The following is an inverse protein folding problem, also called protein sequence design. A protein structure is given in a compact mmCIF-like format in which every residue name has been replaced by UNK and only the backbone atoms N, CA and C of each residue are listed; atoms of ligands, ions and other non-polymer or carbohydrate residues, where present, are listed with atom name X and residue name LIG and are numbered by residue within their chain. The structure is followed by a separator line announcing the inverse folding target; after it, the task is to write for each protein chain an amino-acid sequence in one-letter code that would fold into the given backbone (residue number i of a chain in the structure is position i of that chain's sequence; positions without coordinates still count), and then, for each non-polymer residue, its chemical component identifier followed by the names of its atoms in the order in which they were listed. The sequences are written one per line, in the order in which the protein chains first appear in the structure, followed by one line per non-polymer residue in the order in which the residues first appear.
data_IF_098678067299
#
_entry.id   IF_098678067299
#
_cell.length_a   1.000
_cell.length_b   1.000
_cell.length_c   1.000
_cell.angle_alpha   90.00
_cell.angle_beta   90.00
_cell.angle_gamma   90.00
#
_symmetry.space_group_name_H-M   'P 1'
#
loop_
_entity.id
_entity.type
_entity.pdbx_description
1 polymer ?
#
# COMPACT_ATOMS: atom_id res chain seq x y z
N UNK A 1 21.29 15.42 -15.68
CA UNK A 1 20.26 15.36 -14.31
C UNK A 1 20.38 16.87 -14.04
N UNK A 2 19.38 17.36 -13.83
CA UNK A 2 19.00 18.49 -13.11
C UNK A 2 20.07 18.54 -11.77
N UNK A 3 20.43 19.72 -11.48
CA UNK A 3 21.60 20.04 -10.21
C UNK A 3 21.35 19.35 -9.02
N UNK A 4 19.61 19.71 -8.67
CA UNK A 4 19.17 19.34 -7.78
C UNK A 4 18.79 17.72 -7.19
N UNK A 5 18.86 17.24 -8.02
CA UNK A 5 18.91 15.80 -8.45
C UNK A 5 19.98 15.28 -7.42
N UNK A 6 21.21 15.55 -8.01
CA UNK A 6 22.48 15.38 -7.86
C UNK A 6 23.17 16.07 -6.12
N UNK A 7 22.60 16.96 -5.77
CA UNK A 7 22.63 17.59 -4.42
C UNK A 7 21.80 16.68 -3.66
N UNK A 8 20.43 15.98 -3.63
CA UNK A 8 19.60 15.66 -3.16
C UNK A 8 20.01 13.83 -2.52
N UNK A 9 20.99 13.19 -4.20
CA UNK A 9 21.19 12.34 -3.85
C UNK A 9 22.42 12.14 -2.93
N UNK A 10 23.36 13.17 -3.30
CA UNK A 10 24.84 13.51 -2.23
C UNK A 10 24.59 13.87 -0.95
N UNK A 11 23.54 13.93 -0.85
CA UNK A 11 22.84 14.40 0.79
C UNK A 11 22.60 13.03 1.45
N UNK A 12 21.30 12.68 0.87
CA UNK A 12 20.90 11.19 1.21
C UNK A 12 22.30 10.05 1.13
N UNK A 13 23.45 9.78 0.62
CA UNK A 13 24.40 9.23 0.44
C UNK A 13 25.66 9.52 1.74
N UNK A 14 25.55 10.76 1.77
CA UNK A 14 26.12 11.97 3.31
C UNK A 14 25.65 11.09 4.49
N UNK A 15 24.26 11.21 4.27
CA UNK A 15 23.58 10.52 5.97
C UNK A 15 23.65 9.45 6.13
N UNK A 16 23.21 8.50 4.92
CA UNK A 16 23.28 6.96 5.42
C UNK A 16 25.13 6.62 5.89
N UNK A 17 26.09 7.62 5.32
CA UNK A 17 27.27 6.70 5.75
C UNK A 17 27.62 7.97 6.49
N UNK A 18 26.76 8.49 7.66
CA UNK A 18 27.30 9.15 9.10
C UNK A 18 26.85 8.44 10.27
N UNK A 19 26.54 6.92 9.73
CA UNK A 19 26.08 6.20 10.88
C UNK A 19 24.65 6.80 11.61
N UNK A 20 24.40 7.87 11.54
CA UNK A 20 22.65 8.68 12.24
C UNK A 20 21.56 7.39 12.15
N UNK A 21 21.79 7.07 10.94
CA UNK A 21 20.35 5.65 10.49
C UNK A 21 20.63 4.60 11.55
N UNK A 22 22.03 4.58 11.82
CA UNK A 22 21.94 3.24 13.03
C UNK A 22 21.68 3.56 14.64
N UNK A 23 22.13 4.45 14.78
CA UNK A 23 21.42 5.49 15.69
C UNK A 23 19.74 5.30 16.16
N UNK A 24 19.45 6.01 14.91
CA UNK A 24 17.71 6.00 15.02
C UNK A 24 17.05 4.77 14.81
N UNK A 25 17.57 3.91 14.22
CA UNK A 25 17.23 2.86 14.20
C UNK A 25 16.89 2.04 15.88
N UNK A 26 18.59 2.10 16.49
CA UNK A 26 18.07 1.57 17.55
C UNK A 26 17.01 2.10 18.51
N UNK A 27 16.74 3.74 18.12
CA UNK A 27 15.87 4.50 19.15
C UNK A 27 14.45 3.80 19.06
N UNK A 28 14.49 3.32 17.77
CA UNK A 28 12.57 2.67 16.96
C UNK A 28 13.03 1.36 17.54
N UNK A 29 13.38 0.39 18.14
CA UNK A 29 13.78 -0.79 18.50
C UNK A 29 12.35 -1.49 19.02
N UNK A 30 11.90 -0.59 19.63
CA UNK A 30 10.25 -1.15 20.07
C UNK A 30 9.00 -0.79 18.79
N UNK A 31 9.55 0.27 18.14
CA UNK A 31 8.22 0.75 16.81
C UNK A 31 8.54 -0.08 16.05
N UNK A 32 7.29 -0.48 15.51
CA UNK A 32 7.02 -0.70 13.96
C UNK A 32 6.82 0.12 13.26
N UNK A 33 7.78 -0.34 11.71
CA UNK A 33 6.81 0.25 10.45
C UNK A 33 6.15 -0.36 9.55
N UNK A 34 5.19 0.00 8.92
CA UNK A 34 4.26 -0.60 8.20
C UNK A 34 4.56 0.14 6.76
N UNK A 35 5.15 -0.66 5.92
CA UNK A 35 5.24 -0.03 4.39
C UNK A 35 3.76 -0.60 3.49
N UNK A 36 3.30 0.81 2.92
CA UNK A 36 2.51 0.72 2.02
C UNK A 36 3.00 0.93 0.76
N UNK A 37 2.72 -0.01 -0.37
CA UNK A 37 2.89 -0.02 -1.67
C UNK A 37 2.13 -0.24 -2.28
N UNK A 38 1.50 -0.15 -3.99
CA UNK A 38 0.93 -0.54 -4.79
C UNK A 38 1.13 -1.39 -5.52
N UNK A 39 2.07 -0.97 -6.42
CA UNK A 39 1.72 -1.74 -8.08
C UNK A 39 3.55 -2.29 -8.23
N UNK A 40 3.80 -3.35 -8.66
CA UNK A 40 5.08 -3.51 -9.06
C UNK A 40 5.07 -4.26 -10.65
N UNK A 41 5.77 -3.35 -11.14
CA UNK A 41 5.80 -3.09 -12.67
C UNK A 41 7.11 -3.97 -12.99
N UNK A 42 6.92 -5.38 -13.81
CA UNK A 42 7.49 -6.77 -14.23
C UNK A 42 8.30 -6.09 -14.97
N UNK A 43 9.32 -6.99 -15.49
CA UNK A 43 10.73 -6.78 -16.12
C UNK A 43 10.08 -6.46 -17.92
N UNK A 44 10.72 -5.58 -18.49
CA UNK A 44 10.09 -5.15 -19.62
C UNK A 44 8.90 -3.98 -19.42
N UNK A 45 8.21 -4.42 -18.35
CA UNK A 45 6.84 -3.56 -18.51
C UNK A 45 7.34 -1.71 -18.69
N UNK A 46 6.45 -0.77 -19.14
CA UNK A 46 6.43 0.32 -19.19
C UNK A 46 5.55 1.34 -18.38
N UNK A 47 6.04 2.05 -17.37
CA UNK A 47 5.18 2.43 -16.31
C UNK A 47 4.24 3.45 -17.34
N UNK A 48 2.50 3.36 -16.93
CA UNK A 48 1.63 4.08 -17.31
C UNK A 48 0.82 4.55 -16.19
N UNK A 49 0.08 5.49 -16.54
CA UNK A 49 -0.73 5.65 -15.49
C UNK A 49 -0.15 6.99 -14.09
N UNK A 50 -0.76 6.80 -13.04
CA UNK A 50 0.09 7.39 -11.70
C UNK A 50 1.38 6.99 -12.00
N UNK A 51 2.52 7.32 -12.08
CA UNK A 51 3.62 6.45 -11.50
C UNK A 51 4.04 6.74 -10.59
N UNK A 52 3.35 7.30 -9.80
CA UNK A 52 4.10 7.31 -8.00
C UNK A 52 3.26 6.13 -7.49
N UNK A 53 2.60 5.33 -8.10
CA UNK A 53 2.31 4.08 -7.61
C UNK A 53 2.92 2.69 -8.27
N UNK A 54 3.51 3.29 -8.93
CA UNK A 54 4.16 1.74 -10.57
C UNK A 54 5.70 1.88 -10.06
N UNK A 55 6.28 0.79 -8.89
CA UNK A 55 7.55 0.39 -8.75
C UNK A 55 8.22 -0.74 -9.53
N UNK A 56 8.95 -0.37 -10.25
CA UNK A 56 9.71 -1.13 -10.74
C UNK A 56 10.22 -2.34 -10.17
N UNK A 57 10.45 -3.43 -10.64
CA UNK A 57 10.31 -4.98 -9.81
C UNK A 57 12.16 -5.06 -9.44
N UNK A 58 12.78 -4.55 -10.31
CA UNK A 58 14.45 -4.42 -9.79
C UNK A 58 14.90 -2.72 -8.64
N UNK A 59 13.71 -2.55 -8.59
CA UNK A 59 13.93 -1.14 -7.00
C UNK A 59 12.86 -1.98 -5.77
N UNK A 60 12.24 -2.77 -6.59
CA UNK A 60 11.46 -3.39 -5.52
C UNK A 60 12.03 -4.85 -5.14
N UNK A 61 12.81 -5.42 -5.21
CA UNK A 61 13.88 -6.68 -4.87
C UNK A 61 15.06 -5.63 -4.49
N UNK A 62 15.85 -4.46 -4.86
CA UNK A 62 16.67 -3.92 -3.99
C UNK A 62 16.10 -3.41 -2.50
N UNK A 63 15.15 -2.91 -2.53
CA UNK A 63 14.21 -2.18 -1.23
C UNK A 63 13.61 -3.54 -0.31
N UNK A 64 13.68 -4.51 -0.82
CA UNK A 64 13.69 -6.08 0.09
C UNK A 64 14.75 -6.00 0.62
N UNK A 65 16.04 -6.54 -0.29
CA UNK A 65 16.91 -6.58 0.15
C UNK A 65 17.85 -5.60 1.39
N UNK A 66 17.34 -4.51 1.39
CA UNK A 66 17.88 -3.48 2.20
C UNK A 66 16.82 -3.27 3.28
N UNK A 67 15.44 -4.34 3.67
CA UNK A 67 14.91 -4.20 4.65
C UNK A 67 15.47 -5.63 5.19
N UNK A 68 15.52 -6.30 4.67
CA UNK A 68 16.32 -7.65 5.55
C UNK A 68 17.40 -7.24 6.59
N UNK A 69 18.98 -6.28 5.24
CA UNK A 69 19.75 -5.93 6.32
C UNK A 69 19.26 -4.86 7.57
N UNK A 70 18.18 -4.36 7.26
CA UNK A 70 17.77 -3.06 8.48
C UNK A 70 16.97 -3.38 9.49
N UNK A 71 16.15 -4.37 9.40
CA UNK A 71 15.10 -5.07 10.48
C UNK A 71 14.83 -6.28 10.04
N UNK A 72 14.10 -6.43 10.94
CA UNK A 72 12.73 -7.50 10.91
C UNK A 72 11.52 -7.66 10.40
N UNK A 73 11.81 -8.22 8.92
CA UNK A 73 10.63 -8.14 8.35
C UNK A 73 9.58 -9.28 8.88
N UNK A 74 8.37 -9.07 9.43
CA UNK A 74 7.16 -9.41 10.12
C UNK A 74 5.86 -9.75 9.72
N UNK A 75 4.93 -10.52 9.62
CA UNK A 75 3.35 -10.68 9.12
C UNK A 75 2.59 -9.55 9.90
N UNK A 76 1.80 -8.88 9.52
CA UNK A 76 1.40 -7.79 9.29
C UNK A 76 0.62 -8.03 10.98
N UNK A 77 0.03 -9.15 11.27
CA UNK A 77 -0.77 -9.20 12.46
C UNK A 77 0.50 -9.95 13.55
N UNK A 78 1.37 -9.95 13.55
CA UNK A 78 2.63 -9.76 14.30
C UNK A 78 2.98 -8.40 14.81
N UNK A 79 3.18 -8.02 13.95
CA UNK A 79 3.57 -6.33 14.10
C UNK A 79 2.44 -5.37 14.50
N UNK A 80 1.17 -5.89 14.36
CA UNK A 80 0.14 -5.00 15.61
C UNK A 80 -0.08 -5.65 16.94
N UNK A 81 0.18 -7.23 16.98
CA UNK A 81 0.10 -7.82 18.26
C UNK A 81 1.08 -7.48 19.42
N UNK A 82 1.87 -6.45 19.06
CA UNK A 82 2.86 -6.03 19.68
C UNK A 82 4.13 -7.22 20.27
N UNK A 83 4.49 -7.83 19.96
CA UNK A 83 5.19 -8.79 20.86
C UNK A 83 6.43 -8.80 19.98
N UNK A 84 7.28 -8.51 20.75
CA UNK A 84 8.69 -8.27 20.29
C UNK A 84 9.51 -9.77 19.82
N UNK A 85 10.26 -9.22 18.70
CA UNK A 85 10.72 -10.41 18.15
C UNK A 85 12.37 -10.86 18.84
N UNK A 86 12.59 -10.00 19.67
CA UNK A 86 13.67 -10.59 20.63
C UNK A 86 15.27 -10.50 20.12
N UNK A 87 15.00 -9.66 18.33
CA UNK A 87 16.63 -9.58 18.17
C UNK A 87 17.17 -8.26 17.91
N UNK A 88 16.41 -7.44 19.09
CA UNK A 88 17.12 -6.07 19.28
C UNK A 88 16.72 -5.06 17.81
N UNK A 89 16.45 -4.96 16.83
CA UNK A 89 15.98 -4.92 15.47
C UNK A 89 14.56 -4.29 15.26
N UNK A 90 14.44 -3.12 14.59
CA UNK A 90 13.11 -2.70 14.55
C UNK A 90 11.83 -3.64 13.77
N UNK A 91 10.84 -3.92 13.93
CA UNK A 91 9.89 -4.50 13.15
C UNK A 91 9.93 -3.68 12.10
N UNK A 92 9.10 -4.37 10.41
CA UNK A 92 8.50 -4.03 9.21
C UNK A 92 7.53 -4.72 9.05
N UNK A 93 6.34 -4.51 8.49
CA UNK A 93 5.50 -5.32 8.04
C UNK A 93 5.14 -4.59 6.23
N UNK A 94 5.14 -5.53 5.37
CA UNK A 94 5.04 -4.94 4.13
C UNK A 94 3.35 -5.25 3.84
N UNK A 95 2.74 -4.10 3.48
CA UNK A 95 1.73 -4.00 2.38
C UNK A 95 1.59 -3.77 1.57
N UNK A 96 0.44 -4.15 0.65
CA UNK A 96 0.30 -3.63 -0.68
C UNK A 96 -1.07 -3.32 -0.86
N UNK A 97 -1.54 -2.49 -1.67
CA UNK A 97 -3.01 -1.78 -1.48
C UNK A 97 -3.50 -2.05 -3.36
N UNK A 98 -4.88 -1.95 -3.32
CA UNK A 98 -5.24 -1.98 -4.61
C UNK A 98 -5.46 -3.36 -5.24
N UNK A 99 -4.65 -4.27 -4.83
CA UNK A 99 -4.24 -5.83 -5.29
C UNK A 99 -4.18 -6.07 -6.88
N UNK A 100 -3.20 -4.63 -7.36
CA UNK A 100 -2.73 -4.48 -8.66
C UNK A 100 -2.23 -6.04 -8.82
N UNK A 101 -2.37 -6.50 -10.47
CA UNK A 101 -2.20 -7.61 -10.95
C UNK A 101 -0.23 -7.87 -10.47
N UNK A 102 0.28 -6.48 -10.64
CA UNK A 102 1.68 -6.67 -11.16
C UNK A 102 2.00 -7.22 -9.39
N UNK A 103 1.40 -6.37 -8.41
CA UNK A 103 1.83 -7.00 -7.10
C UNK A 103 1.47 -8.09 -6.85
N UNK A 104 0.43 -8.25 -7.47
CA UNK A 104 0.01 -9.81 -6.92
C UNK A 104 0.60 -10.99 -7.62
N UNK A 105 1.39 -10.76 -8.85
CA UNK A 105 2.20 -11.49 -9.41
C UNK A 105 4.06 -11.72 -8.88
N UNK A 106 4.55 -10.45 -9.86
CA UNK A 106 5.94 -9.70 -9.86
C UNK A 106 6.51 -9.36 -8.25
N UNK A 107 5.47 -8.91 -7.37
CA UNK A 107 5.59 -8.37 -6.22
C UNK A 107 5.86 -9.45 -5.30
N UNK A 108 4.88 -10.68 -5.62
CA UNK A 108 4.63 -11.97 -4.59
C UNK A 108 5.56 -12.51 -5.51
N UNK A 109 6.34 -12.69 -6.31
CA UNK A 109 7.35 -14.02 -7.04
C UNK A 109 8.58 -12.92 -5.88
N UNK A 110 9.16 -11.90 -6.05
CA UNK A 110 10.03 -11.49 -5.07
C UNK A 110 10.08 -11.65 -3.47
N UNK A 111 8.74 -11.50 -2.75
CA UNK A 111 8.88 -11.74 -2.05
C UNK A 111 9.25 -13.35 -1.08
N UNK A 112 8.56 -14.00 -2.15
CA UNK A 112 8.13 -15.62 -1.94
C UNK A 112 9.74 -16.19 -1.78
N UNK A 113 10.72 -15.53 -2.99
CA UNK A 113 12.16 -15.86 -3.16
C UNK A 113 12.45 -15.74 -2.18
N UNK A 114 12.17 -14.67 -0.86
CA UNK A 114 13.09 -14.19 0.31
C UNK A 114 12.06 -14.80 1.33
N UNK A 115 11.13 -15.66 0.93
CA UNK A 115 10.52 -15.83 2.36
C UNK A 115 10.00 -14.86 3.48
N UNK A 116 9.89 -13.58 2.42
CA UNK A 116 9.33 -12.33 3.33
C UNK A 116 7.41 -12.42 3.59
N UNK A 117 7.21 -12.09 4.50
CA UNK A 117 5.41 -12.24 4.89
C UNK A 117 5.03 -10.55 4.09
N UNK A 118 4.15 -10.85 3.53
CA UNK A 118 3.11 -9.22 2.82
C UNK A 118 1.92 -9.69 3.00
N UNK A 119 1.17 -8.46 3.18
CA UNK A 119 -0.36 -8.48 3.28
C UNK A 119 -1.01 -7.86 1.74
N UNK A 120 -2.05 -8.25 1.43
CA UNK A 120 -2.28 -7.38 0.50
C UNK A 120 -3.37 -7.40 0.59
N UNK A 121 -3.98 -5.79 0.30
CA UNK A 121 -5.39 -5.40 0.84
C UNK A 121 -6.10 -5.16 -0.64
N UNK A 122 -7.77 -5.71 -0.48
CA UNK A 122 -7.86 -6.46 -1.76
C UNK A 122 -9.45 -5.52 -1.53
N UNK A 123 -9.66 -4.67 -3.19
CA UNK A 123 -11.04 -4.19 -3.53
C UNK A 123 -11.59 -5.52 -4.35
N UNK A 124 -12.57 -6.10 -4.01
CA UNK A 124 -12.83 -6.83 -5.07
C UNK A 124 -14.12 -6.65 -6.05
N UNK A 125 -14.41 -5.73 -6.20
CA UNK A 125 -15.17 -4.71 -7.39
C UNK A 125 -13.82 -4.70 -8.53
N UNK A 126 -12.61 -4.83 -8.07
CA UNK A 126 -11.66 -3.66 -8.95
C UNK A 126 -10.85 -4.95 -9.25
N UNK A 127 -11.22 -6.30 -8.68
CA UNK A 127 -10.57 -7.73 -9.42
C UNK A 127 -10.99 -7.95 -10.87
N UNK A 128 -10.06 -9.31 -11.48
CA UNK A 128 -10.55 -9.60 -12.66
C UNK A 128 -10.74 -8.42 -14.18
N UNK A 129 -9.56 -7.40 -14.40
CA UNK A 129 -8.63 -6.36 -14.82
C UNK A 129 -9.95 -5.04 -14.68
N UNK A 130 -9.97 -5.27 -12.97
CA UNK A 130 -10.45 -3.57 -13.20
C UNK A 130 -9.56 -2.28 -13.19
N UNK A 131 -9.92 -1.43 -13.83
CA UNK A 131 -8.92 0.13 -14.13
C UNK A 131 -9.52 0.81 -12.62
N UNK A 132 -7.91 1.32 -12.69
CA UNK A 132 -7.87 2.27 -11.55
C UNK A 132 -8.58 3.45 -12.41
N UNK A 133 -9.26 4.48 -12.02
CA UNK A 133 -9.93 5.59 -12.71
C UNK A 133 -8.32 6.83 -12.26
N UNK A 134 -7.87 7.00 -11.33
CA UNK A 134 -6.39 7.78 -11.65
C UNK A 134 -5.50 7.40 -12.59
N UNK A 135 -5.41 6.17 -13.11
CA UNK A 135 -4.32 5.29 -14.05
C UNK A 135 -5.05 5.73 -15.28
N UNK A 136 -6.39 5.36 -15.60
CA UNK A 136 -6.92 5.63 -16.74
C UNK A 136 -6.88 6.96 -17.20
N UNK A 137 -6.96 7.53 -16.05
CA UNK A 137 -6.66 9.32 -16.44
C UNK A 137 -5.48 10.41 -16.05
N UNK A 138 -4.46 10.08 -16.03
CA UNK A 138 -3.16 10.33 -15.45
C UNK A 138 -2.41 10.25 -17.36
N UNK A 139 -2.33 11.35 -17.90
CA UNK A 139 -1.89 11.56 -19.28
C UNK A 139 -0.19 10.97 -18.74
N UNK A 140 -0.50 10.09 -20.18
CA UNK A 140 1.20 9.37 -19.51
C UNK A 140 2.43 10.76 -19.62
N UNK A 141 3.30 10.02 -19.14
CA UNK A 141 4.42 10.59 -18.47
C UNK A 141 4.49 12.04 -17.12
N UNK A 142 2.88 11.51 -17.29
CA UNK A 142 2.71 12.64 -15.41
C UNK A 142 3.06 12.29 -14.51
N UNK A 143 3.30 12.29 -13.00
CA UNK A 143 3.54 11.49 -11.76
C UNK A 143 2.22 11.66 -11.06
N UNK A 144 0.94 11.64 -12.15
CA UNK A 144 -0.32 11.92 -11.15
C UNK A 144 -0.90 12.78 -11.54
N UNK A 145 -2.20 13.07 -11.48
CA UNK A 145 -3.52 14.09 -12.14
C UNK A 145 -3.10 14.88 -11.33
N UNK A 146 -3.67 15.72 -11.84
CA UNK A 146 -3.25 17.56 -11.00
C UNK A 146 -4.49 17.44 -10.23
N UNK A 147 -3.86 18.24 -8.83
CA UNK A 147 -4.93 18.32 -7.45
C UNK A 147 -6.21 18.62 -7.68
N UNK A 148 -6.34 19.69 -8.46
CA UNK A 148 -7.93 20.13 -8.74
C UNK A 148 -8.85 18.79 -9.14
N UNK A 149 -8.16 17.99 -10.22
CA UNK A 149 -9.06 16.60 -10.53
C UNK A 149 -8.96 15.62 -9.54
N UNK A 150 -8.12 15.47 -8.87
CA UNK A 150 -8.25 14.22 -7.98
C UNK A 150 -9.11 14.99 -6.93
N UNK A 151 -9.24 16.15 -6.36
CA UNK A 151 -9.75 16.67 -4.96
C UNK A 151 -11.03 16.51 -6.05
N UNK A 152 -11.22 17.37 -6.91
CA UNK A 152 -13.02 16.93 -7.61
C UNK A 152 -13.52 15.55 -7.22
N UNK A 153 -12.53 14.58 -7.67
CA UNK A 153 -13.26 13.24 -8.07
C UNK A 153 -13.27 12.55 -6.05
N UNK A 154 -12.32 12.90 -5.75
CA UNK A 154 -12.18 12.36 -4.40
C UNK A 154 -13.28 12.84 -3.38
N UNK A 155 -13.36 14.28 -3.82
CA UNK A 155 -14.72 15.19 -2.84
C UNK A 155 -15.83 15.17 -3.41
N UNK A 156 -16.53 15.63 -4.32
CA UNK A 156 -17.70 15.80 -5.30
C UNK A 156 -17.78 14.22 -5.61
N UNK A 157 -17.29 13.85 -6.29
CA UNK A 157 -17.48 12.08 -6.41
C UNK A 157 -17.46 10.77 -5.44
N UNK A 158 -17.01 11.11 -4.86
CA UNK A 158 -16.46 10.52 -3.44
C UNK A 158 -15.82 9.24 -4.10
N UNK A 159 -14.61 9.57 -4.84
CA UNK A 159 -13.79 8.43 -5.63
C UNK A 159 -14.31 7.27 -6.14
N UNK A 160 -15.65 7.30 -6.82
CA UNK A 160 -16.44 6.50 -7.09
C UNK A 160 -15.66 6.13 -9.10
N UNK A 161 -15.48 5.48 -8.79
CA UNK A 161 -14.55 4.92 -9.99
C UNK A 161 -15.23 5.26 -11.46
N UNK A 162 -16.41 4.00 -11.13
CA UNK A 162 -16.92 4.24 -12.54
C UNK A 162 -17.77 5.67 -12.95
N UNK A 163 -18.04 6.35 -11.92
CA UNK A 163 -18.67 7.23 -12.14
C UNK A 163 -17.94 8.33 -12.65
N UNK A 164 -16.88 8.76 -11.78
CA UNK A 164 -15.37 9.48 -12.45
C UNK A 164 -14.81 9.14 -13.93
N UNK A 165 -14.92 7.91 -14.30
CA UNK A 165 -14.45 7.37 -15.74
C UNK A 165 -15.22 7.83 -16.81
N UNK A 166 -17.00 7.65 -15.87
CA UNK A 166 -18.08 8.20 -17.12
C UNK A 166 -18.10 9.76 -17.13
N UNK A 167 -17.63 10.82 -16.54
CA UNK A 167 -18.04 11.72 -16.11
C UNK A 167 -16.92 12.28 -17.25
N UNK A 168 -15.98 11.93 -16.92
CA UNK A 168 -14.30 12.06 -18.19
C UNK A 168 -14.43 11.71 -19.48
N UNK A 169 -15.57 10.73 -19.68
CA UNK A 169 -15.65 10.01 -21.22
C UNK A 169 -14.45 9.28 -21.29
N UNK A 170 -14.08 8.76 -20.69
CA UNK A 170 -12.88 7.31 -20.31
C UNK A 170 -13.47 6.12 -20.68
N UNK A 171 -13.88 5.97 -21.90
CA UNK A 171 -14.45 4.18 -22.10
C UNK A 171 -13.75 3.26 -22.90
N UNK A 172 -12.67 3.81 -23.19
CA UNK A 172 -11.42 3.07 -24.01
C UNK A 172 -10.41 3.07 -22.97
N UNK A 173 -10.07 2.32 -21.90
CA UNK A 173 -8.94 1.66 -21.47
C UNK A 173 -8.10 0.93 -21.46
N UNK A 174 -8.04 0.40 -23.09
CA UNK A 174 -6.93 -0.45 -23.35
C UNK A 174 -5.38 -0.18 -23.40
N UNK A 175 -5.19 1.32 -23.16
CA UNK A 175 -4.04 1.86 -23.02
C UNK A 175 -3.22 1.29 -22.04
N UNK A 176 -4.25 0.96 -21.16
CA UNK A 176 -3.82 0.66 -19.79
C UNK A 176 -3.49 -1.37 -19.55
N UNK A 177 -1.53 -1.35 -19.24
CA UNK A 177 -1.68 -3.08 -19.18
C UNK A 177 -1.99 -3.85 -18.06
N UNK A 178 -1.81 -4.66 -18.27
CA UNK A 178 -2.82 -5.78 -17.52
C UNK A 178 -1.73 -5.84 -16.00
N UNK A 179 -0.35 -5.65 -16.18
CA UNK A 179 0.01 -5.25 -14.87
C UNK A 179 -0.09 -4.07 -14.05
N UNK A 180 -1.05 -3.77 -14.60
CA UNK A 180 -1.57 -2.24 -14.11
C UNK A 180 -3.21 -2.36 -13.79
N UNK A 181 -3.71 -3.17 -13.82
CA UNK A 181 -5.13 -3.84 -13.59
C UNK A 181 -5.24 -4.61 -12.61
N UNK A 182 -6.59 -5.10 -11.65
CA UNK A 182 -6.91 -5.74 -10.99
C UNK A 182 -6.73 -6.90 -11.56
N UNK A 183 -5.56 -7.62 -10.26
CA UNK A 183 -5.34 -9.20 -10.54
C UNK A 183 -6.93 -9.75 -10.58
N UNK A 184 -6.54 -11.00 -11.37
CA UNK A 184 -7.90 -12.24 -11.61
C UNK A 184 -7.87 -12.97 -9.84
N UNK A 185 -9.01 -13.22 -9.84
CA UNK A 185 -9.46 -13.56 -8.65
C UNK A 185 -8.28 -15.24 -8.47
N UNK A 186 -7.91 -16.00 -9.65
CA UNK A 186 -7.24 -17.01 -9.66
C UNK A 186 -5.65 -16.52 -9.66
N UNK A 187 -5.23 -15.63 -9.70
CA UNK A 187 -3.85 -14.73 -9.72
C UNK A 187 -3.92 -14.82 -8.22
N UNK A 188 -4.99 -14.19 -7.45
CA UNK A 188 -4.99 -13.97 -6.10
C UNK A 188 -4.94 -15.16 -5.26
N UNK A 189 -6.14 -16.23 -5.70
CA UNK A 189 -5.68 -17.71 -5.22
C UNK A 189 -4.34 -18.02 -5.11
N UNK A 190 -3.82 -18.35 -6.01
CA UNK A 190 -2.38 -18.53 -6.21
C UNK A 190 -1.36 -17.56 -5.23
N UNK A 191 -1.21 -16.48 -4.93
CA UNK A 191 -0.62 -15.73 -4.40
C UNK A 191 -0.86 -15.99 -2.64
N UNK A 192 -2.56 -16.02 -1.78
CA UNK A 192 -2.64 -16.46 -0.96
C UNK A 192 -2.32 -17.89 -0.68
N UNK A 193 -2.01 -18.93 -1.44
CA UNK A 193 -1.07 -20.10 -1.51
C UNK A 193 -0.18 -20.45 -0.70
N UNK A 194 0.60 -18.80 -0.60
CA UNK A 194 1.69 -18.87 -0.40
C UNK A 194 1.74 -18.57 1.12
N UNK A 195 2.47 -19.17 2.31
CA UNK A 195 2.49 -18.92 3.64
C UNK A 195 2.77 -18.12 4.60
N UNK A 196 3.72 -17.07 3.74
CA UNK A 196 4.64 -15.34 3.64
C UNK A 196 3.20 -14.52 3.05
N UNK A 197 2.02 -15.13 2.80
CA UNK A 197 1.30 -13.91 2.01
C UNK A 197 0.04 -13.89 2.71
N UNK A 198 -0.71 -13.07 3.54
CA UNK A 198 -1.81 -13.08 3.80
C UNK A 198 -3.11 -11.57 2.66
N UNK A 199 -4.30 -12.20 3.16
CA UNK A 199 -5.58 -11.24 2.66
C UNK A 199 -6.27 -10.70 3.54
N UNK A 200 -6.29 -8.83 3.32
CA UNK A 200 -7.36 -8.09 4.11
C UNK A 200 -8.43 -7.22 3.29
N UNK A 201 -8.78 -6.58 3.63
CA UNK A 201 -9.93 -5.61 2.98
C UNK A 201 -9.47 -4.23 2.74
N UNK A 202 -9.53 -4.25 1.36
CA UNK A 202 -9.63 -2.49 0.59
C UNK A 202 -11.06 -1.90 0.61
N UNK A 203 -12.16 -2.15 1.33
CA UNK A 203 -13.60 -2.01 0.57
C UNK A 203 -14.04 -2.64 -0.52
N UNK A 204 -15.15 -2.48 -0.69
CA UNK A 204 -15.62 -3.65 -1.83
C UNK A 204 -15.58 -2.61 -3.00
N UNK A 205 -15.68 -1.40 -3.32
CA UNK A 205 -15.02 -0.20 -4.99
C UNK A 205 -14.39 0.55 -4.48
N UNK A 206 -13.67 0.80 -3.42
CA UNK A 206 -12.60 1.57 -3.13
C UNK A 206 -12.74 3.36 -3.47
N UNK A 207 -14.32 3.50 -2.74
CA UNK A 207 -14.24 4.88 -2.54
C UNK A 207 -13.83 5.59 -1.63
N UNK A 208 -14.30 7.25 -1.42
CA UNK A 208 -13.63 7.62 -0.42
C UNK A 208 -14.42 7.72 0.68
N UNK A 209 -14.44 6.91 1.79
CA UNK A 209 -15.51 6.03 2.80
C UNK A 209 -15.98 7.52 4.05
N UNK A 210 -15.03 8.51 4.04
CA UNK A 210 -15.74 9.97 4.69
C UNK A 210 -16.76 10.77 4.09
N UNK A 211 -16.83 10.59 2.44
CA UNK A 211 -18.10 10.48 1.74
C UNK A 211 -18.96 10.18 1.13
N UNK A 212 -18.99 8.93 1.96
CA UNK A 212 -20.27 8.02 2.27
C UNK A 212 -21.40 8.40 2.86
N UNK A 213 -23.01 8.01 2.42
CA UNK A 213 -24.11 7.61 3.23
C UNK A 213 -23.76 6.71 4.34
N UNK A 214 -24.61 6.85 5.63
CA UNK A 214 -23.94 5.56 6.24
C UNK A 214 -24.34 3.94 5.94
N UNK A 215 -25.60 4.07 4.86
CA UNK A 215 -25.71 2.48 4.26
C UNK A 215 -24.63 2.13 3.08
N UNK A 216 -24.24 3.21 2.47
CA UNK A 216 -22.89 2.80 2.05
C UNK A 216 -21.84 2.33 2.16
N UNK A 217 -21.78 3.23 3.15
CA UNK A 217 -20.01 2.82 4.48
C UNK A 217 -20.20 1.48 5.03
N UNK A 218 -21.54 1.33 5.34
CA UNK A 218 -21.26 -0.63 5.76
C UNK A 218 -21.99 -1.44 4.16
N UNK A 219 -22.12 -1.20 3.12
CA UNK A 219 -21.84 -2.27 2.49
C UNK A 219 -20.59 -2.18 2.04
N UNK A 220 -19.62 -0.92 1.85
CA UNK A 220 -18.12 -0.98 1.26
C UNK A 220 -17.28 -1.56 2.49
N UNK A 221 -17.60 -1.80 3.80
CA UNK A 221 -17.24 -2.89 4.60
C UNK A 221 -17.39 -4.09 5.52
N UNK A 222 -18.82 -3.87 5.18
CA UNK A 222 -19.54 -5.75 5.09
C UNK A 222 -19.00 -6.42 4.54
N UNK A 223 -19.36 -6.28 3.22
CA UNK A 223 -19.60 -6.78 1.71
C UNK A 223 -17.85 -7.63 1.25
N UNK A 224 -16.86 -6.56 1.58
CA UNK A 224 -15.79 -7.38 1.00
C UNK A 224 -14.84 -8.47 1.85
N UNK A 225 -15.19 -7.80 3.65
CA UNK A 225 -14.83 -9.30 4.34
C UNK A 225 -15.51 -10.54 4.56
N UNK A 226 -16.76 -10.61 4.16
CA UNK A 226 -17.64 -11.24 3.89
C UNK A 226 -17.17 -12.54 2.89
N UNK A 227 -17.00 -11.57 1.51
CA UNK A 227 -16.54 -11.85 0.51
C UNK A 227 -15.24 -12.41 0.05
N UNK A 228 -14.23 -11.79 0.56
CA UNK A 228 -13.04 -12.56 1.00
C UNK A 228 -13.09 -13.95 2.11
N UNK A 229 -13.42 -13.47 2.93
CA UNK A 229 -13.72 -14.72 3.26
C UNK A 229 -14.46 -16.64 3.20
N UNK A 230 -15.34 -16.15 2.71
CA UNK A 230 -15.71 -17.10 1.81
C UNK A 230 -15.08 -17.82 0.86
N UNK A 231 -14.28 -17.16 0.56
CA UNK A 231 -12.82 -17.28 -0.74
C UNK A 231 -11.68 -17.93 -0.58
N UNK A 232 -11.50 -17.24 0.53
CA UNK A 232 -10.07 -17.61 0.89
C UNK A 232 -9.47 -17.71 2.65
N UNK A 233 -8.56 -18.74 2.65
CA UNK A 233 -8.07 -19.12 4.11
C UNK A 233 -7.49 -17.92 4.93
N UNK A 234 -7.29 -17.61 6.15
CA UNK A 234 -6.58 -17.40 6.78
C UNK A 234 -6.67 -15.21 6.58
N UNK A 235 -8.22 -15.01 5.82
CA UNK A 235 -7.77 -13.56 5.70
C UNK A 235 -7.85 -12.63 7.03
N UNK A 236 -7.43 -11.89 7.11
CA UNK A 236 -7.00 -10.91 8.06
C UNK A 236 -8.36 -10.09 8.63
N UNK A 237 -8.89 -9.50 9.63
CA UNK A 237 -9.87 -8.78 9.86
C UNK A 237 -8.84 -7.20 9.74
N UNK A 238 -8.68 -6.80 8.81
CA UNK A 238 -7.93 -5.96 8.69
C UNK A 238 -8.45 -5.07 7.69
N UNK A 239 -8.82 -3.33 7.69
CA UNK A 239 -8.72 -2.58 6.55
C UNK A 239 -7.68 -1.58 6.31
N UNK A 240 -7.34 -1.36 4.92
CA UNK A 240 -6.52 0.06 4.61
C UNK A 240 -7.96 0.79 4.25
N UNK A 241 -7.48 2.25 4.69
CA UNK A 241 -8.59 3.34 3.93
C UNK A 241 -8.37 3.54 2.78
N UNK A 242 -9.15 3.59 1.91
CA UNK A 242 -8.79 4.13 0.54
C UNK A 242 -8.48 5.44 0.34
N UNK A 243 -7.35 6.24 -0.20
CA UNK A 243 -6.67 7.39 -0.09
C UNK A 243 -6.19 7.75 0.89
N UNK A 244 -6.20 7.22 2.60
CA UNK A 244 -6.04 6.98 3.51
C UNK A 244 -7.36 8.33 4.12
N UNK A 245 -7.97 7.97 3.30
CA UNK A 245 -9.28 9.73 4.02
C UNK A 245 -10.25 8.55 4.87
N UNK A 246 -10.20 9.13 6.02
CA UNK A 246 -10.86 8.22 7.15
C UNK A 246 -12.00 9.27 8.26
N UNK A 247 -12.75 9.31 8.95
CA UNK A 247 -13.37 9.85 10.20
C UNK A 247 -13.74 9.02 11.22
N UNK A 248 -14.02 9.81 12.34
CA UNK A 248 -14.31 9.33 13.48
C UNK A 248 -15.82 8.35 13.89
N UNK A 249 -16.47 8.23 12.20
CA UNK A 249 -17.94 7.92 11.84
C UNK A 249 -17.46 6.28 11.10
N UNK A 250 -16.33 6.54 10.29
CA UNK A 250 -15.34 5.63 9.12
C UNK A 250 -14.64 4.24 10.26
N UNK A 251 -14.30 5.04 11.76
CA UNK A 251 -13.54 4.22 12.33
C UNK A 251 -14.32 3.73 13.37
N UNK A 252 -15.91 3.97 13.52
CA UNK A 252 -16.97 3.24 14.25
C UNK A 252 -17.13 2.34 13.68
N UNK A 253 -18.19 2.47 12.10
CA UNK A 253 -18.46 1.68 11.00
C UNK A 253 -17.34 0.52 10.63
N UNK A 254 -16.51 0.63 10.75
CA UNK A 254 -15.01 -0.31 10.80
C UNK A 254 -15.38 -1.35 12.20
N UNK A 255 -15.01 -1.09 13.02
CA UNK A 255 -15.29 -1.79 14.38
C UNK A 255 -16.78 -2.71 14.46
N UNK A 256 -17.60 -2.08 13.82
CA UNK A 256 -19.10 -2.42 13.88
C UNK A 256 -19.22 -3.46 13.08
N UNK A 257 -18.15 -3.24 11.39
CA UNK A 257 -18.25 -4.35 10.43
C UNK A 257 -17.59 -5.30 10.74
N UNK A 258 -16.38 -5.87 12.17
CA UNK A 258 -15.80 -6.96 12.70
C UNK A 258 -14.54 -6.49 12.11
N UNK A 259 -13.81 -5.46 11.72
CA UNK A 259 -12.76 -5.49 11.44
C UNK A 259 -11.96 -4.90 12.84
N UNK A 260 -10.77 -5.53 13.29
CA UNK A 260 -9.76 -5.56 14.12
C UNK A 260 -8.82 -4.56 14.58
N UNK A 261 -8.51 -3.87 13.08
CA UNK A 261 -7.56 -2.90 12.66
C UNK A 261 -8.06 -2.19 11.39
N UNK A 262 -7.32 -0.57 11.42
CA UNK A 262 -7.77 -0.19 10.39
C UNK A 262 -6.52 0.92 9.86
N UNK A 263 -6.06 1.03 8.57
CA UNK A 263 -4.63 1.85 8.32
C UNK A 263 -5.02 2.17 7.71
N UNK A 264 -4.30 3.85 8.03
CA UNK A 264 -4.00 4.67 6.80
C UNK A 264 -2.77 4.54 6.66
N UNK A 265 -2.70 5.64 5.35
CA UNK A 265 -1.74 6.01 4.30
C UNK A 265 -0.79 6.99 4.83
N UNK A 266 -0.64 7.20 5.88
CA UNK A 266 0.25 8.09 6.34
C UNK A 266 0.64 8.20 7.57
N UNK A 267 2.25 8.75 8.21
CA UNK A 267 1.71 8.56 9.37
C UNK A 267 3.06 8.09 10.23
N UNK A 268 3.95 7.22 8.92
CA UNK A 268 5.10 6.56 9.55
C UNK A 268 5.05 5.67 10.30
N UNK A 269 5.93 5.75 11.57
CA UNK A 269 5.97 4.76 12.81
C UNK A 269 5.33 4.89 13.62
N UNK A 270 4.35 3.39 13.83
CA UNK A 270 3.47 3.02 14.72
C UNK A 270 4.48 2.73 15.85
N UNK A 271 4.37 3.59 17.05
CA UNK A 271 4.47 3.45 18.09
C UNK A 271 4.16 3.03 19.43
N UNK A 272 5.44 2.25 19.70
CA UNK A 272 4.79 1.13 20.89
C UNK A 272 3.93 1.87 22.15
N UNK A 273 2.75 1.74 22.60
CA UNK A 273 1.94 2.02 23.21
C UNK A 273 0.51 3.09 22.45
N UNK A 274 0.97 2.94 21.01
CA UNK A 274 -0.57 3.66 19.89
C UNK A 274 -1.60 2.40 20.56
N UNK A 275 -2.73 3.47 20.69
CA UNK A 275 -3.55 3.13 20.90
C UNK A 275 -4.75 2.84 20.43
N UNK A 276 -4.90 4.33 19.61
CA UNK A 276 -6.30 3.72 18.18
C UNK A 276 -5.83 2.93 17.23
N UNK A 277 -6.78 1.75 17.24
CA UNK A 277 -6.14 0.63 16.34
C UNK A 277 -6.97 0.78 15.12
N UNK A 278 -7.40 1.84 15.24
CA UNK A 278 -8.64 1.96 13.41
C UNK A 278 -8.32 3.28 13.17
N UNK A 279 -6.43 3.63 13.06
CA UNK A 279 -5.57 5.14 12.64
C UNK A 279 -4.25 4.37 12.54
N UNK A 280 -4.02 3.25 12.45
CA UNK A 280 -2.72 2.70 12.44
C UNK A 280 -2.13 3.31 11.15
N UNK A 281 -1.09 3.91 11.47
CA UNK A 281 -0.06 4.73 10.79
C UNK A 281 0.72 3.87 9.65
N UNK A 282 1.06 4.30 8.59
CA UNK A 282 2.02 3.56 7.63
C UNK A 282 3.03 4.35 6.80
N UNK A 283 4.40 3.87 6.46
CA UNK A 283 5.14 4.87 5.37
C UNK A 283 4.20 4.63 3.85
N UNK A 284 3.85 5.35 3.21
CA UNK A 284 3.76 5.18 1.80
C UNK A 284 5.21 5.15 1.01
N UNK A 285 5.42 4.03 0.30
CA UNK A 285 6.77 4.09 -0.52
C UNK A 285 6.57 4.22 -2.65
N UNK A 286 6.76 5.98 -2.32
CA UNK A 286 6.45 6.01 -3.98
C UNK A 286 7.31 5.62 -4.51
N UNK A 287 7.11 4.96 -5.93
CA UNK A 287 7.84 4.80 -6.75
C UNK A 287 9.46 5.47 -7.00
N UNK A 288 9.54 6.94 -7.09
CA UNK A 288 10.72 7.84 -7.00
C UNK A 288 11.12 7.92 -6.13
N UNK A 289 11.27 6.84 -4.98
CA UNK A 289 12.15 6.98 -4.03
C UNK A 289 13.36 6.16 -4.18
N UNK A 290 14.76 7.06 -4.27
CA UNK A 290 15.83 6.25 -4.19
C UNK A 290 16.12 5.35 -3.35
N UNK A 291 17.04 4.11 -3.45
CA UNK A 291 17.47 3.32 -2.32
C UNK A 291 17.75 4.17 -1.57
N UNK A 292 18.59 4.91 -1.15
CA UNK A 292 19.08 5.97 -0.12
C UNK A 292 17.86 6.33 0.37
N UNK A 293 16.85 7.18 -0.01
CA UNK A 293 16.02 7.50 0.87
C UNK A 293 15.31 7.00 0.95
N UNK A 294 15.00 5.32 0.79
CA UNK A 294 13.98 4.73 1.12
C UNK A 294 14.84 3.96 2.49
N UNK A 295 16.07 3.63 2.68
CA UNK A 295 16.90 2.89 3.89
C UNK A 295 16.42 4.55 4.81
N UNK A 296 17.21 5.57 4.22
CA UNK A 296 16.65 6.95 5.47
C UNK A 296 15.37 6.85 6.06
N UNK A 297 14.48 6.39 4.98
CA UNK A 297 13.07 7.24 6.10
C UNK A 297 12.86 5.24 6.64
N UNK A 298 13.10 4.74 6.36
CA UNK A 298 13.26 3.06 6.77
C UNK A 298 14.00 2.89 8.31
N UNK A 299 14.58 3.93 8.41
CA UNK A 299 15.88 4.30 9.76
C UNK A 299 15.06 5.27 10.59
N UNK A 300 14.07 5.71 10.04
CA UNK A 300 13.27 6.58 10.49
C UNK A 300 14.09 8.24 10.95
N UNK A 301 15.21 8.60 10.35
CA UNK A 301 15.57 9.49 10.03
C UNK A 301 15.38 10.79 9.07
N UNK A 302 14.83 10.77 7.95
CA UNK A 302 13.55 11.10 7.21
C UNK A 302 11.88 10.71 7.63
N UNK A 303 11.02 11.91 7.64
CA UNK A 303 10.17 10.82 7.87
C UNK A 303 9.10 11.78 6.94
#
# INVERSE_FOLDING_TARGET
MPARQLLKTAVEQGLLRSGLPGISSRLRRSDTLILAYHNVVPDGGRVVGDSSLHLRRATFAAQLDALVEMADVVPLDSALSGNATGSGRPRVAITFDDAYRGAVTAGVEELTSRGLPATIFVPPALLDDGVFWWDALTPSGMPGLPPEVRDDALLRMAGRGSAILAEHGCSDTSHIPAYARGASEAELSRAAGHPVIALASHTWSHPNLAALSPSELEDELVRPLAWLRERFAGVLPYISYPYGHYSPAVERAAAAAGYRAALRIEGGWLRDGETNRYAIPRLNVPSGLSNAGFRLRCSGLLG
#
